data_IF_007231189411
#
_entry.id   IF_007231189411
#
_cell.length_a   1.000
_cell.length_b   1.000
_cell.length_c   1.000
_cell.angle_alpha   90.00
_cell.angle_beta   90.00
_cell.angle_gamma   90.00
#
_symmetry.space_group_name_H-M   'P 1'
#
loop_
_entity.id
_entity.type
_entity.pdbx_description
1 polymer ?
#
# COMPACT_ATOMS: atom_id res chain seq x y z
N UNK A 1 -46.47 43.02 -42.40
CA UNK A 1 -45.08 44.10 -42.16
C UNK A 1 -44.99 43.19 -40.53
N UNK A 2 -43.98 42.38 -40.68
CA UNK A 2 -43.42 41.52 -39.32
C UNK A 2 -42.18 41.99 -39.08
N UNK A 3 -42.64 42.37 -37.80
CA UNK A 3 -41.62 42.83 -36.67
C UNK A 3 -40.54 41.74 -36.16
N UNK A 4 -39.44 41.49 -36.69
CA UNK A 4 -38.76 40.14 -35.99
C UNK A 4 -38.01 40.86 -34.32
N UNK A 5 -38.54 40.24 -33.34
CA UNK A 5 -37.60 40.53 -32.17
C UNK A 5 -36.16 39.91 -31.88
N UNK A 6 -35.26 40.87 -32.21
CA UNK A 6 -34.14 40.37 -31.97
C UNK A 6 -33.64 40.00 -30.48
N UNK A 7 -33.70 38.94 -30.07
CA UNK A 7 -32.93 38.31 -29.12
C UNK A 7 -31.91 39.34 -27.97
N UNK A 8 -31.31 40.07 -27.70
CA UNK A 8 -30.30 40.32 -26.93
C UNK A 8 -29.24 39.21 -26.89
N UNK A 9 -28.53 38.69 -27.23
CA UNK A 9 -27.37 37.77 -26.99
C UNK A 9 -26.66 38.00 -25.77
N UNK A 10 -26.87 37.88 -24.08
CA UNK A 10 -26.56 38.37 -23.53
C UNK A 10 -24.66 37.89 -23.15
N UNK A 11 -23.75 38.39 -23.72
CA UNK A 11 -22.28 37.75 -23.03
C UNK A 11 -21.93 37.88 -21.78
N UNK A 12 -21.26 37.16 -21.79
CA UNK A 12 -20.38 36.60 -20.31
C UNK A 12 -19.58 37.94 -20.15
N UNK A 13 -19.24 38.43 -18.67
CA UNK A 13 -18.50 39.12 -18.26
C UNK A 13 -16.79 38.70 -17.87
N UNK A 14 -16.04 39.69 -18.37
CA UNK A 14 -14.77 39.00 -17.75
C UNK A 14 -14.50 39.12 -16.41
N UNK A 15 -15.31 40.40 -15.66
CA UNK A 15 -15.01 40.39 -14.52
C UNK A 15 -15.51 39.10 -14.00
N UNK A 16 -17.15 39.04 -14.22
CA UNK A 16 -17.76 37.42 -13.91
C UNK A 16 -16.53 36.16 -13.94
N UNK A 17 -15.82 35.97 -14.92
CA UNK A 17 -14.68 35.22 -15.16
C UNK A 17 -13.79 35.18 -14.05
N UNK A 18 -13.29 36.71 -13.92
CA UNK A 18 -12.07 36.60 -12.73
C UNK A 18 -12.78 36.41 -11.39
N UNK A 19 -13.68 36.54 -10.93
CA UNK A 19 -14.48 36.35 -9.74
C UNK A 19 -14.40 34.62 -9.49
N UNK A 20 -14.83 33.82 -10.19
CA UNK A 20 -14.90 32.42 -10.45
C UNK A 20 -13.77 32.14 -10.49
N UNK A 21 -12.93 32.32 -10.98
CA UNK A 21 -11.10 31.79 -10.77
C UNK A 21 -10.85 32.32 -9.76
N UNK A 22 -11.13 33.50 -9.12
CA UNK A 22 -10.86 33.66 -7.79
C UNK A 22 -11.22 33.04 -6.56
N UNK A 23 -12.48 32.51 -6.72
CA UNK A 23 -13.21 31.66 -5.65
C UNK A 23 -12.37 30.14 -5.73
N UNK A 24 -12.37 29.57 -7.19
CA UNK A 24 -11.68 28.26 -7.36
C UNK A 24 -10.53 28.31 -6.69
N UNK A 25 -9.43 29.40 -6.90
CA UNK A 25 -8.44 29.58 -6.49
C UNK A 25 -8.01 29.28 -4.68
N UNK A 26 -9.08 29.76 -4.05
CA UNK A 26 -9.16 29.63 -2.69
C UNK A 26 -9.66 28.41 -2.15
N UNK A 27 -10.85 27.81 -2.90
CA UNK A 27 -10.96 26.40 -2.70
C UNK A 27 -10.00 25.20 -2.83
N UNK A 28 -9.07 25.16 -4.08
CA UNK A 28 -8.40 24.80 -4.57
C UNK A 28 -6.89 24.59 -3.74
N UNK A 29 -6.75 26.00 -3.13
CA UNK A 29 -5.92 25.94 -2.31
C UNK A 29 -5.77 25.15 -0.99
N UNK A 30 -7.06 24.37 -0.09
CA UNK A 30 -7.25 23.69 0.66
C UNK A 30 -7.65 22.57 0.27
N UNK A 31 -7.80 22.62 -0.76
CA UNK A 31 -8.74 21.42 -0.99
C UNK A 31 -7.82 20.20 -1.72
N UNK A 32 -6.94 20.61 -1.98
CA UNK A 32 -5.52 19.87 -2.72
C UNK A 32 -4.50 19.35 -1.65
N UNK A 33 -4.04 19.98 -0.75
CA UNK A 33 -3.12 19.09 0.72
C UNK A 33 -4.36 18.48 1.32
N UNK A 34 -4.92 18.36 1.12
CA UNK A 34 -6.47 17.65 2.42
C UNK A 34 -6.81 16.62 1.63
N UNK A 35 -7.19 16.16 0.40
CA UNK A 35 -7.19 15.35 -1.12
C UNK A 35 -5.98 14.61 -0.52
N UNK A 36 -5.13 15.06 -1.06
CA UNK A 36 -3.52 14.61 -1.06
C UNK A 36 -3.53 13.76 0.28
N UNK A 37 -3.48 13.97 1.75
CA UNK A 37 -3.55 13.49 2.45
C UNK A 37 -4.34 12.71 2.64
N UNK A 38 -5.83 12.34 2.40
CA UNK A 38 -6.68 11.19 2.45
C UNK A 38 -6.27 10.46 1.20
N UNK A 39 -5.85 10.50 0.18
CA UNK A 39 -5.18 10.07 -0.65
C UNK A 39 -3.82 8.76 0.01
N UNK A 40 -2.86 9.46 0.81
CA UNK A 40 -1.77 8.96 1.03
C UNK A 40 -2.75 7.89 2.59
N UNK A 41 -3.17 8.17 3.11
CA UNK A 41 -3.94 7.33 4.10
C UNK A 41 -4.68 6.62 3.46
N UNK A 42 -5.21 6.45 2.71
CA UNK A 42 -6.08 4.79 2.13
C UNK A 42 -4.65 4.07 1.19
N UNK A 43 -3.99 4.51 0.54
CA UNK A 43 -3.00 3.72 0.26
C UNK A 43 -2.51 2.93 1.37
N UNK A 44 -1.83 3.67 2.35
CA UNK A 44 -1.36 3.03 3.70
C UNK A 44 -2.27 2.06 4.21
N UNK A 45 -3.61 2.10 4.20
CA UNK A 45 -4.71 1.21 4.90
C UNK A 45 -4.80 -0.20 3.61
N UNK A 46 -5.04 0.27 2.89
CA UNK A 46 -4.80 -1.14 1.31
C UNK A 46 -3.65 -1.50 1.94
N UNK A 47 -2.61 -1.14 2.41
CA UNK A 47 -1.57 -1.60 2.97
C UNK A 47 -1.58 -2.87 4.11
N UNK A 48 -2.34 -2.09 4.88
CA UNK A 48 -2.54 -2.97 6.34
C UNK A 48 -3.14 -4.20 6.01
N UNK A 49 -4.20 -3.84 5.15
CA UNK A 49 -5.62 -4.78 4.94
C UNK A 49 -4.49 -5.89 3.91
N UNK A 50 -3.85 -5.38 3.17
CA UNK A 50 -2.86 -6.33 2.15
C UNK A 50 -2.31 -7.45 2.99
N UNK A 51 -1.12 -6.69 4.00
CA UNK A 51 -0.48 -7.04 4.84
C UNK A 51 -1.14 -8.25 6.22
N UNK A 52 -2.44 -7.89 6.46
CA UNK A 52 -3.40 -8.40 6.80
C UNK A 52 -4.14 -10.19 6.24
N UNK A 53 -3.84 -9.87 5.11
CA UNK A 53 -4.42 -11.10 4.01
C UNK A 53 -2.62 -11.99 4.04
N UNK A 54 -1.61 -11.37 3.80
CA UNK A 54 -0.62 -11.86 3.95
C UNK A 54 -0.09 -12.46 5.40
N UNK A 55 -0.61 -12.08 6.50
CA UNK A 55 -0.79 -13.08 7.72
C UNK A 55 -0.94 -14.04 7.78
N UNK A 56 -2.55 -14.15 7.32
CA UNK A 56 -3.19 -15.03 7.19
C UNK A 56 -3.10 -16.39 6.33
N UNK A 57 -2.21 -15.80 4.72
CA UNK A 57 -1.68 -16.90 3.88
C UNK A 57 -0.67 -17.61 4.74
N UNK A 58 0.31 -16.44 5.08
CA UNK A 58 1.63 -17.24 6.06
C UNK A 58 1.10 -18.45 7.17
N UNK A 59 -0.06 -17.88 8.13
CA UNK A 59 -0.08 -18.54 9.05
C UNK A 59 -0.82 -19.85 8.53
N UNK A 60 -1.99 -19.93 7.10
CA UNK A 60 -1.88 -21.72 7.22
C UNK A 60 -1.04 -22.09 6.28
N UNK A 61 0.16 -21.49 6.13
CA UNK A 61 1.11 -22.33 5.37
C UNK A 61 2.01 -22.74 6.28
N UNK A 62 2.25 -21.89 7.54
CA UNK A 62 3.12 -22.37 8.94
C UNK A 62 2.23 -24.37 8.96
N UNK A 63 1.16 -23.55 9.25
CA UNK A 63 0.00 -24.64 9.79
C UNK A 63 -0.34 -25.70 8.36
N UNK A 64 0.06 -25.56 7.02
CA UNK A 64 0.65 -27.04 6.40
C UNK A 64 1.57 -27.10 6.79
N UNK A 65 2.71 -27.01 7.54
CA UNK A 65 4.07 -27.12 7.79
C UNK A 65 5.09 -27.23 6.27
N UNK A 66 4.44 -26.13 5.29
CA UNK A 66 5.15 -25.77 4.31
C UNK A 66 6.23 -24.71 4.57
N UNK A 67 6.28 -23.38 5.34
CA UNK A 67 7.35 -22.40 6.13
C UNK A 67 7.15 -23.52 7.57
N UNK A 68 8.16 -24.03 7.51
CA UNK A 68 8.97 -24.20 9.01
C UNK A 68 9.76 -23.49 9.78
N UNK A 69 9.93 -23.52 11.16
CA UNK A 69 10.98 -23.32 12.09
C UNK A 69 12.30 -23.89 11.34
N UNK A 70 13.37 -22.82 11.72
CA UNK A 70 15.00 -23.17 10.51
C UNK A 70 15.51 -24.18 11.84
N UNK A 71 15.69 -25.21 11.45
CA UNK A 71 16.43 -25.88 12.49
C UNK A 71 18.10 -25.99 12.51
N UNK A 72 18.16 -25.82 14.41
CA UNK A 72 18.96 -25.38 15.17
C UNK A 72 20.45 -25.33 14.23
N UNK A 73 20.91 -24.20 14.12
CA UNK A 73 22.41 -24.18 13.99
C UNK A 73 22.62 -23.30 11.59
N UNK A 74 21.93 -21.76 12.00
CA UNK A 74 23.20 -21.19 11.25
C UNK A 74 22.74 -19.91 11.90
N UNK A 75 24.49 -19.18 12.90
CA UNK A 75 24.05 -18.18 13.46
C UNK A 75 23.96 -16.92 12.86
N UNK A 76 23.71 -15.57 13.88
CA UNK A 76 23.85 -15.10 14.82
C UNK A 76 23.09 -13.67 15.22
N UNK A 77 21.73 -14.06 15.82
CA UNK A 77 21.20 -12.75 16.90
C UNK A 77 19.62 -12.48 16.15
N UNK A 78 19.07 -13.85 16.19
CA UNK A 78 17.24 -13.52 16.07
C UNK A 78 16.84 -14.75 15.39
N UNK A 79 15.78 -15.31 15.47
CA UNK A 79 15.03 -16.41 14.45
C UNK A 79 14.40 -16.10 13.42
N UNK A 80 14.82 -15.22 12.82
CA UNK A 80 14.17 -14.91 11.40
C UNK A 80 14.44 -15.16 10.19
N UNK A 81 13.15 -15.77 9.02
CA UNK A 81 13.36 -16.34 8.17
C UNK A 81 12.38 -15.17 7.46
N UNK A 82 13.31 -14.54 6.66
CA UNK A 82 12.95 -13.41 6.08
C UNK A 82 12.26 -13.33 4.50
N UNK A 83 11.00 -13.70 4.16
CA UNK A 83 10.11 -14.52 2.80
C UNK A 83 9.94 -12.70 2.11
N UNK A 84 10.37 -12.83 0.39
CA UNK A 84 10.06 -11.74 -0.14
C UNK A 84 8.80 -11.82 -1.11
N UNK A 85 7.63 -11.28 -0.66
CA UNK A 85 6.18 -11.55 -1.46
C UNK A 85 6.72 -11.04 -2.90
N UNK A 86 7.55 -11.32 -3.92
CA UNK A 86 7.93 -10.75 -5.24
C UNK A 86 8.09 -11.94 -5.92
N UNK A 87 7.51 -12.45 -6.58
CA UNK A 87 8.25 -13.50 -7.95
C UNK A 87 9.00 -13.62 -8.79
N UNK A 88 10.47 -12.25 -8.68
CA UNK A 88 11.20 -12.18 -9.33
C UNK A 88 12.45 -12.77 -8.15
N UNK A 89 12.21 -12.59 -6.80
CA UNK A 89 13.35 -13.36 -6.01
C UNK A 89 12.96 -14.60 -5.74
N UNK A 90 13.94 -15.45 -6.13
CA UNK A 90 14.01 -17.11 -6.21
C UNK A 90 13.60 -17.27 -5.03
N UNK A 91 12.89 -17.36 -3.85
CA UNK A 91 12.69 -17.75 -3.00
C UNK A 91 11.39 -18.79 -3.09
N UNK A 92 11.55 -19.99 -2.57
CA UNK A 92 10.93 -21.46 -2.63
C UNK A 92 9.23 -21.01 -1.91
N UNK A 93 9.83 -20.25 -1.19
CA UNK A 93 8.92 -19.97 0.45
C UNK A 93 7.54 -18.72 -0.02
N UNK A 94 8.14 -18.01 -0.50
CA UNK A 94 7.86 -16.91 -1.27
C UNK A 94 6.40 -17.47 -2.23
N UNK A 95 7.09 -18.46 -3.27
CA UNK A 95 5.62 -18.83 -4.12
C UNK A 95 4.63 -19.42 -3.70
N UNK A 96 4.80 -20.41 -2.36
CA UNK A 96 3.41 -20.76 -1.92
C UNK A 96 2.87 -19.80 -1.33
N UNK A 97 2.79 -18.50 -0.40
CA UNK A 97 2.68 -17.45 -0.43
C UNK A 97 1.46 -16.96 -1.27
N UNK A 98 2.04 -16.76 -2.35
CA UNK A 98 2.08 -15.94 -3.86
C UNK A 98 0.77 -17.18 -4.52
N UNK A 99 1.31 -18.33 -4.44
CA UNK A 99 0.34 -19.12 -5.28
C UNK A 99 -1.15 -18.77 -4.14
N UNK A 100 -1.27 -19.08 -3.11
CA UNK A 100 -2.21 -19.04 -1.79
C UNK A 100 -2.99 -17.78 -2.45
N UNK A 101 -2.28 -16.74 -2.44
CA UNK A 101 -2.96 -15.49 -2.57
C UNK A 101 -3.49 -15.32 -3.79
N UNK A 102 -3.17 -16.25 -4.81
CA UNK A 102 -3.46 -16.15 -6.54
C UNK A 102 -3.37 -14.71 -7.39
N UNK A 103 -2.45 -13.79 -6.68
CA UNK A 103 -1.91 -12.82 -6.99
C UNK A 103 -0.86 -12.23 -6.30
N UNK A 104 0.35 -11.27 -6.89
CA UNK A 104 1.28 -11.16 -6.18
C UNK A 104 1.05 -9.35 -5.76
N UNK A 105 1.16 -9.32 -4.09
CA UNK A 105 0.59 -7.54 -3.76
C UNK A 105 1.75 -6.73 -3.56
N UNK A 106 0.97 -5.46 -4.26
CA UNK A 106 1.68 -4.68 -4.45
C UNK A 106 1.37 -3.93 -3.33
N UNK A 107 2.66 -3.08 -2.60
CA UNK A 107 1.96 -1.93 -2.00
C UNK A 107 2.03 -0.72 -2.53
N UNK A 108 0.43 0.47 -2.26
CA UNK A 108 -0.06 1.44 -2.76
C UNK A 108 0.97 2.66 -1.92
N UNK A 109 1.28 2.44 -0.81
CA UNK A 109 2.19 3.50 -0.22
C UNK A 109 3.42 3.83 -0.59
N UNK A 110 4.36 2.71 -1.23
CA UNK A 110 5.62 2.79 -1.58
C UNK A 110 5.80 2.47 -3.09
N UNK A 111 6.15 3.77 -4.11
CA UNK A 111 6.10 2.95 -5.42
C UNK A 111 7.32 1.56 -5.78
N UNK A 112 6.82 1.11 -6.67
CA UNK A 112 7.89 -0.01 -6.74
C UNK A 112 8.13 -0.25 -5.37
N UNK A 113 7.77 -0.85 -4.61
CA UNK A 113 8.01 -1.18 -3.47
C UNK A 113 7.18 -2.67 -3.62
N UNK A 114 7.96 -3.72 -2.70
CA UNK A 114 7.20 -5.17 -2.35
C UNK A 114 7.28 -5.34 -0.90
N UNK A 115 5.82 -6.50 -0.97
CA UNK A 115 5.73 -6.84 0.35
C UNK A 115 6.69 -7.75 1.03
N UNK A 116 7.18 -7.96 2.10
CA UNK A 116 7.90 -8.87 2.98
C UNK A 116 7.75 -9.28 4.47
N UNK A 117 7.50 -10.80 4.13
CA UNK A 117 7.22 -11.49 5.49
C UNK A 117 8.40 -12.00 6.04
N UNK A 118 8.36 -11.43 7.29
CA UNK A 118 9.14 -12.02 8.74
C UNK A 118 8.30 -12.59 9.35
N UNK A 119 9.21 -14.34 9.45
CA UNK A 119 8.70 -15.04 10.45
C UNK A 119 9.65 -14.98 11.36
N UNK A 120 9.52 -14.96 12.61
CA UNK A 120 10.29 -14.91 13.93
C UNK A 120 9.71 -15.77 14.64
N UNK A 121 10.36 -16.95 15.68
CA UNK A 121 10.15 -18.48 16.15
C UNK A 121 10.75 -18.00 17.72
N UNK A 122 9.60 -18.02 18.34
CA UNK A 122 10.14 -18.24 19.83
C UNK A 122 9.89 -19.72 20.30
N UNK A 123 10.26 -20.42 20.67
CA UNK A 123 10.17 -22.23 20.43
C UNK A 123 9.40 -22.64 19.48
N UNK A 124 8.26 -23.22 19.68
CA UNK A 124 7.34 -23.00 18.83
C UNK A 124 5.82 -22.40 18.43
N UNK A 125 6.19 -20.94 18.98
CA UNK A 125 5.44 -20.62 18.82
C UNK A 125 5.67 -19.34 17.54
N UNK A 126 5.16 -18.80 16.37
CA UNK A 126 5.48 -17.96 15.42
C UNK A 126 5.00 -16.72 15.30
N UNK A 127 6.16 -15.67 15.12
CA UNK A 127 5.33 -14.68 15.51
C UNK A 127 6.43 -13.72 13.80
N UNK A 128 4.74 -13.62 13.16
CA UNK A 128 4.70 -13.23 11.66
C UNK A 128 5.10 -11.83 12.07
N UNK A 129 5.37 -10.88 10.94
CA UNK A 129 5.58 -9.92 10.63
C UNK A 129 5.34 -9.37 8.77
N UNK A 130 4.71 -8.19 8.73
CA UNK A 130 4.69 -8.19 7.38
C UNK A 130 5.17 -5.96 7.16
N UNK A 131 6.22 -6.34 6.40
CA UNK A 131 6.82 -5.10 6.04
C UNK A 131 6.58 -4.44 4.45
N UNK A 132 6.97 -3.41 4.31
CA UNK A 132 6.92 -2.89 2.86
C UNK A 132 8.59 -2.74 2.92
N UNK A 133 9.07 -3.11 2.16
CA UNK A 133 10.40 -2.74 1.26
C UNK A 133 10.58 -1.81 0.53
N UNK A 134 11.18 -0.96 -0.34
CA UNK A 134 11.62 -0.20 -1.49
C UNK A 134 12.11 -0.86 -2.57
N UNK A 135 12.53 -0.42 -3.70
CA UNK A 135 13.20 -1.01 -4.58
C UNK A 135 14.32 -1.16 -4.39
N UNK A 136 15.36 -0.48 -3.16
CA UNK A 136 16.32 -0.61 -2.62
C UNK A 136 16.90 -1.47 -1.86
N UNK A 137 15.85 -2.12 -1.46
CA UNK A 137 15.52 -3.24 -0.07
C UNK A 137 16.10 -2.47 1.15
N UNK A 138 15.14 -1.37 1.17
CA UNK A 138 15.03 -0.56 2.41
C UNK A 138 13.69 -0.79 3.38
N UNK A 139 13.92 -1.16 4.35
CA UNK A 139 13.07 -1.09 4.92
C UNK A 139 12.23 0.18 5.60
N UNK A 140 10.75 0.09 4.63
CA UNK A 140 9.91 1.62 4.26
C UNK A 140 8.89 2.05 5.73
N UNK A 141 8.69 0.23 6.26
CA UNK A 141 7.70 0.06 7.71
C UNK A 141 7.34 -1.11 7.66
N UNK A 142 6.33 -1.11 8.60
CA UNK A 142 5.45 -2.66 9.17
C UNK A 142 4.31 -2.43 8.85
N UNK A 143 3.66 -3.47 8.21
CA UNK A 143 1.98 -2.78 8.19
C UNK A 143 1.23 -4.03 9.01
N UNK A 144 1.69 -4.87 9.22
CA UNK A 144 1.24 -5.91 10.38
C UNK A 144 2.13 -6.70 11.41
N UNK A 145 1.75 -6.90 12.56
CA UNK A 145 0.33 -6.82 13.06
C UNK A 145 0.16 -5.40 13.69
N UNK A 146 1.44 -4.79 13.30
CA UNK A 146 1.34 -2.76 14.35
C UNK A 146 1.93 -2.27 12.89
N UNK A 147 1.28 -1.41 12.37
CA UNK A 147 1.40 0.31 11.31
C UNK A 147 2.27 0.98 12.13
N UNK A 148 3.59 0.98 11.51
CA UNK A 148 4.96 1.75 11.55
C UNK A 148 5.94 1.61 10.62
N UNK A 149 4.77 2.76 9.69
CA UNK A 149 5.53 3.62 8.49
C UNK A 149 6.56 4.54 8.80
N UNK A 150 7.88 4.59 8.50
CA UNK A 150 8.99 5.66 8.25
C UNK A 150 8.57 6.76 7.32
#
# INVERSE_FOLDING_TARGET
>A
MSIRSERRKKGFTLIELIIVVAIIGILAAIAIPNFLAIQRKARIQADVETGKNLFDATSALIAENKIKQPLKEEKSNGKTIDIFVDKSKNNIEANDIINYMQNTPIPQSVKNGYFAVAVEWDKDKPNIRIGIFNDKNNLVGTVYPSLDLK
#
